data_IF_674022152630
#
_entry.id   IF_674022152630
#
_cell.length_a   1.000
_cell.length_b   1.000
_cell.length_c   1.000
_cell.angle_alpha   90.00
_cell.angle_beta   90.00
_cell.angle_gamma   90.00
#
_symmetry.space_group_name_H-M   'P 1'
#
loop_
_entity.id
_entity.type
_entity.pdbx_description
1 polymer ?
#
# COMPACT_ATOMS: atom_id res chain seq x y z
N UNK A 1 15.37 -17.24 -5.13
CA UNK A 1 13.94 -17.11 -5.04
C UNK A 1 12.93 -16.07 -4.47
N UNK A 2 13.19 -16.03 -3.42
CA UNK A 2 12.67 -14.82 -2.80
C UNK A 2 12.74 -13.02 -3.46
N UNK A 3 13.97 -12.87 -3.63
CA UNK A 3 14.65 -11.65 -4.33
C UNK A 3 13.82 -11.38 -5.60
N UNK A 4 13.65 -12.26 -6.04
CA UNK A 4 12.82 -12.14 -7.44
C UNK A 4 10.96 -11.74 -7.53
N UNK A 5 10.52 -12.46 -6.13
CA UNK A 5 9.11 -12.21 -5.94
C UNK A 5 8.67 -10.66 -5.79
N UNK A 6 10.15 -10.16 -4.64
CA UNK A 6 10.41 -8.70 -3.96
C UNK A 6 10.39 -7.80 -5.17
N UNK A 7 11.05 -8.56 -5.83
CA UNK A 7 11.87 -6.69 -7.41
C UNK A 7 10.37 -6.63 -8.23
N UNK A 8 9.35 -7.88 -8.19
CA UNK A 8 8.28 -8.03 -8.92
C UNK A 8 6.99 -7.44 -8.48
N UNK A 9 7.10 -7.51 -7.01
CA UNK A 9 6.00 -6.69 -6.49
C UNK A 9 6.33 -5.31 -6.43
N UNK A 10 7.55 -4.73 -6.43
CA UNK A 10 8.24 -3.64 -6.05
C UNK A 10 7.84 -3.34 -7.78
N UNK A 11 8.50 -3.35 -8.59
CA UNK A 11 7.59 -3.24 -10.05
C UNK A 11 6.31 -3.15 -10.67
N UNK A 12 5.55 -4.37 -9.86
CA UNK A 12 4.32 -4.01 -10.33
C UNK A 12 3.38 -2.59 -9.36
N UNK A 13 4.07 -3.00 -7.88
CA UNK A 13 3.70 -1.15 -7.15
C UNK A 13 4.24 0.15 -8.25
N UNK A 14 5.49 -0.27 -8.35
CA UNK A 14 6.21 1.18 -9.29
C UNK A 14 5.15 1.11 -10.38
N UNK A 15 4.99 0.01 -11.58
CA UNK A 15 3.74 0.19 -12.86
C UNK A 15 3.01 1.05 -12.43
N UNK A 16 2.08 0.33 -11.17
CA UNK A 16 0.78 0.96 -10.67
C UNK A 16 0.56 2.71 -10.97
N UNK A 17 2.07 3.14 -9.67
CA UNK A 17 2.02 3.92 -9.55
C UNK A 17 2.46 4.88 -10.51
N UNK A 18 3.17 4.46 -11.79
CA UNK A 18 3.77 5.37 -13.05
C UNK A 18 2.44 5.61 -13.73
N UNK A 19 1.44 4.42 -14.01
CA UNK A 19 -0.18 4.64 -14.73
C UNK A 19 -0.84 5.67 -14.09
N UNK A 20 -0.94 6.43 -13.04
CA UNK A 20 -1.06 7.64 -12.27
C UNK A 20 -1.02 8.46 -12.96
N UNK A 21 0.28 8.79 -13.02
CA UNK A 21 0.97 9.86 -13.52
C UNK A 21 0.74 9.82 -15.48
N UNK A 22 1.22 9.06 -15.74
CA UNK A 22 0.56 8.63 -17.26
C UNK A 22 -0.64 8.87 -18.38
N UNK A 23 -1.89 8.67 -17.55
CA UNK A 23 -3.00 8.82 -18.16
C UNK A 23 -3.52 10.32 -18.45
N UNK A 24 -3.35 10.62 -19.70
CA UNK A 24 -3.89 12.02 -20.39
C UNK A 24 -5.63 11.91 -20.15
N UNK A 25 -6.14 12.83 -20.05
CA UNK A 25 -7.54 13.72 -19.49
C UNK A 25 -8.23 12.86 -20.65
N UNK A 26 -9.10 12.60 -20.05
CA UNK A 26 -10.80 11.40 -20.48
C UNK A 26 -11.21 12.79 -20.15
N UNK A 27 -11.69 13.69 -21.19
CA UNK A 27 -13.04 14.66 -21.49
C UNK A 27 -14.57 13.81 -21.48
N UNK A 28 -15.32 13.81 -19.99
CA UNK A 28 -16.85 13.97 -19.55
C UNK A 28 -17.13 13.23 -18.45
N UNK A 29 -18.23 13.68 -18.36
CA UNK A 29 -19.18 13.97 -16.99
C UNK A 29 -19.31 12.69 -16.27
N UNK A 30 -18.52 11.80 -17.00
CA UNK A 30 -18.70 10.05 -15.58
C UNK A 30 -17.71 10.00 -14.78
N UNK A 31 -16.54 11.08 -15.43
CA UNK A 31 -15.29 11.30 -14.43
C UNK A 31 -14.99 10.98 -13.24
N UNK A 32 -16.19 11.32 -12.13
CA UNK A 32 -15.60 10.83 -10.98
C UNK A 32 -15.73 9.87 -10.63
N UNK A 33 -16.47 8.77 -10.78
CA UNK A 33 -16.66 7.19 -10.51
C UNK A 33 -15.77 6.75 -10.88
N UNK A 34 -15.20 7.25 -12.21
CA UNK A 34 -13.76 6.53 -12.45
C UNK A 34 -13.27 6.59 -11.54
N UNK A 35 -12.23 7.77 -11.54
CA UNK A 35 -11.53 8.64 -10.76
C UNK A 35 -11.65 7.39 -9.23
N UNK A 36 -12.66 7.36 -8.73
CA UNK A 36 -13.14 6.94 -7.42
C UNK A 36 -12.84 5.16 -7.61
N UNK A 37 -12.94 4.79 -8.30
CA UNK A 37 -13.01 3.36 -8.91
C UNK A 37 -11.15 3.13 -8.71
N UNK A 38 -10.46 4.15 -9.73
CA UNK A 38 -9.18 3.96 -9.92
C UNK A 38 -8.37 4.10 -8.48
N UNK A 39 -8.98 5.10 -7.84
CA UNK A 39 -7.96 5.31 -6.18
C UNK A 39 -8.56 3.72 -5.55
N UNK A 40 -9.57 3.27 -5.61
CA UNK A 40 -10.36 2.03 -5.19
C UNK A 40 -8.72 0.76 -5.22
N UNK A 41 -8.83 0.99 -6.59
CA UNK A 41 -7.86 0.08 -7.09
C UNK A 41 -6.23 0.40 -6.72
N UNK A 42 -5.64 1.49 -6.66
CA UNK A 42 -4.92 1.77 -6.24
C UNK A 42 -4.10 1.67 -5.16
N UNK A 43 -5.37 1.91 -4.43
CA UNK A 43 -5.16 1.18 -2.82
C UNK A 43 -5.08 -0.26 -2.48
N UNK A 44 -5.67 -1.14 -2.99
CA UNK A 44 -5.76 -2.20 -2.62
C UNK A 44 -4.50 -2.68 -3.48
N UNK A 45 -4.05 -1.99 -4.63
CA UNK A 45 -2.41 -2.84 -5.23
C UNK A 45 -1.73 -2.42 -4.21
N UNK A 46 -1.34 -1.19 -3.11
CA UNK A 46 -0.98 -0.87 -2.69
C UNK A 46 -0.99 -1.41 -1.19
N UNK A 47 -2.15 -1.96 -0.78
CA UNK A 47 -2.02 -2.54 0.12
C UNK A 47 -1.60 -4.41 0.18
N UNK A 48 -1.98 -5.33 -1.12
CA UNK A 48 -1.55 -6.32 -0.88
C UNK A 48 -0.13 -6.32 -1.29
N UNK A 49 0.84 -4.85 -2.10
CA UNK A 49 2.28 -4.40 -2.13
C UNK A 49 2.63 -4.71 -1.08
N UNK A 50 2.39 -3.92 -0.13
CA UNK A 50 2.92 -3.90 1.16
C UNK A 50 2.89 -4.70 2.44
N UNK A 51 1.64 -5.63 2.00
CA UNK A 51 1.25 -6.85 2.76
C UNK A 51 2.74 -7.97 2.38
N UNK A 52 2.62 -8.04 1.04
CA UNK A 52 3.98 -9.03 0.65
C UNK A 52 4.94 -8.62 0.65
N UNK A 53 5.59 -6.89 0.91
CA UNK A 53 7.05 -6.92 1.63
C UNK A 53 7.11 -7.02 3.13
N UNK A 54 5.96 -6.83 3.99
CA UNK A 54 6.03 -7.56 5.67
C UNK A 54 6.22 -8.69 5.30
N UNK A 55 5.29 -10.02 4.68
CA UNK A 55 5.61 -10.87 4.68
C UNK A 55 6.96 -11.69 4.35
N UNK A 56 7.82 -10.85 3.58
CA UNK A 56 9.13 -11.30 2.95
C UNK A 56 9.97 -10.83 4.17
N UNK A 57 9.72 -9.81 4.49
CA UNK A 57 10.97 -9.35 5.75
C UNK A 57 10.76 -10.06 7.13
N UNK A 58 9.25 -10.56 7.31
CA UNK A 58 9.17 -11.89 8.11
C UNK A 58 9.84 -13.36 8.27
N UNK A 59 9.68 -13.80 6.57
CA UNK A 59 10.35 -15.24 6.25
C UNK A 59 11.51 -14.86 6.29
N UNK A 60 12.52 -13.85 6.21
CA UNK A 60 13.78 -13.83 6.02
C UNK A 60 14.16 -13.93 7.66
N UNK A 61 13.39 -13.83 8.72
CA UNK A 61 13.70 -13.70 10.12
C UNK A 61 13.53 -12.48 11.15
N UNK A 62 13.19 -11.35 9.91
CA UNK A 62 13.38 -10.20 10.51
C UNK A 62 11.84 -9.97 11.72
N UNK A 63 11.96 -9.45 12.97
CA UNK A 63 11.02 -9.11 13.75
C UNK A 63 10.52 -8.01 12.87
N UNK A 64 9.10 -8.18 12.73
CA UNK A 64 8.58 -6.90 11.80
C UNK A 64 6.95 -6.51 12.72
N UNK A 65 6.18 -7.25 13.78
CA UNK A 65 5.70 -7.45 14.29
C UNK A 65 5.84 -7.30 16.42
N UNK A 66 5.42 -6.40 16.69
CA UNK A 66 5.36 -7.09 18.52
C UNK A 66 4.22 -7.96 18.63
N UNK A 67 4.47 -8.80 19.65
CA UNK A 67 3.56 -9.96 20.69
C UNK A 67 3.02 -10.98 19.54
N UNK A 68 2.84 -10.85 18.31
CA UNK A 68 2.11 -12.17 17.90
C UNK A 68 3.13 -12.66 16.82
N UNK A 69 2.85 -13.92 17.48
CA UNK A 69 4.39 -15.29 16.61
C UNK A 69 3.99 -15.78 15.89
N UNK A 70 3.47 -14.62 14.52
CA UNK A 70 2.87 -14.96 12.68
C UNK A 70 3.72 -15.80 12.37
N UNK A 71 4.94 -16.03 12.60
CA UNK A 71 5.54 -17.67 12.23
C UNK A 71 4.84 -18.87 12.50
N UNK A 72 3.81 -19.01 14.04
CA UNK A 72 3.08 -20.11 13.55
C UNK A 72 2.04 -20.62 12.48
N UNK A 73 1.20 -19.30 11.98
CA UNK A 73 0.14 -19.55 11.32
C UNK A 73 0.49 -20.04 10.23
N UNK A 74 -0.56 -20.42 9.47
CA UNK A 74 -0.61 -20.94 7.99
C UNK A 74 -0.10 -19.65 7.48
N UNK A 75 0.46 -20.25 6.11
CA UNK A 75 0.57 -18.87 4.93
C UNK A 75 -0.75 -17.66 4.98
N UNK A 76 -1.68 -18.18 4.41
CA UNK A 76 -3.31 -17.58 4.23
C UNK A 76 -3.04 -16.92 5.72
N UNK A 77 -3.24 -16.94 6.54
CA UNK A 77 -3.34 -16.51 7.77
C UNK A 77 -2.52 -15.39 7.87
N UNK A 78 -1.11 -15.62 7.84
CA UNK A 78 -0.32 -14.24 7.82
C UNK A 78 -0.68 -13.40 6.60
N UNK A 79 -0.87 -13.81 5.38
CA UNK A 79 -0.87 -13.06 4.04
C UNK A 79 -2.14 -12.13 4.25
N UNK A 80 -3.30 -12.89 4.89
CA UNK A 80 -4.42 -11.51 5.59
C UNK A 80 -4.28 -11.04 7.02
N UNK A 81 -3.36 -11.08 8.01
CA UNK A 81 -2.66 -10.36 8.86
C UNK A 81 -2.45 -9.21 8.76
N UNK A 82 -1.28 -9.73 7.39
CA UNK A 82 -0.27 -9.27 7.10
C UNK A 82 -0.61 -7.82 6.08
N UNK A 83 -2.29 -8.14 5.05
CA UNK A 83 -2.57 -7.29 4.47
C UNK A 83 -3.75 -6.49 5.56
N UNK A 84 -4.08 -6.87 6.14
CA UNK A 84 -5.15 -6.24 7.48
C UNK A 84 -4.24 -5.38 7.86
N UNK A 85 -2.85 -5.58 8.52
CA UNK A 85 -1.66 -4.30 8.77
C UNK A 85 -1.53 -3.22 7.94
N UNK A 86 -1.35 -3.68 6.74
CA UNK A 86 -0.85 -2.77 5.35
C UNK A 86 -1.85 -2.11 5.42
N UNK A 87 -3.25 -2.25 5.49
CA UNK A 87 -4.84 -1.73 5.69
C UNK A 87 -4.79 -0.49 6.92
N UNK A 88 -4.62 -1.04 7.74
CA UNK A 88 -5.23 0.17 8.88
C UNK A 88 -3.70 1.12 9.06
N UNK A 89 -2.17 0.92 8.31
CA UNK A 89 -1.19 1.85 8.26
C UNK A 89 -1.47 2.63 7.01
N UNK A 90 -1.63 2.18 6.11
CA UNK A 90 -2.30 3.20 4.69
C UNK A 90 -3.07 3.98 4.96
N UNK A 91 -4.52 3.62 5.77
CA UNK A 91 -5.54 4.40 5.85
C UNK A 91 -5.01 5.23 7.28
N UNK A 92 -4.00 5.24 7.91
CA UNK A 92 -3.98 5.92 9.40
C UNK A 92 -5.05 5.52 10.26
N UNK A 93 -5.51 3.92 10.25
CA UNK A 93 -6.41 3.71 11.38
C UNK A 93 -5.76 3.79 12.80
N UNK A 94 -4.95 2.47 12.57
CA UNK A 94 -3.98 2.04 13.58
C UNK A 94 -4.73 1.74 14.58
N UNK A 95 -5.53 0.32 14.64
CA UNK A 95 -5.98 0.10 15.93
C UNK A 95 -5.42 -0.65 17.56
N UNK A 96 -4.04 -0.43 17.38
CA UNK A 96 -2.88 -0.71 17.90
C UNK A 96 -2.83 -2.66 18.37
N UNK A 97 -4.07 -2.92 17.56
CA UNK A 97 -3.78 -4.42 17.88
C UNK A 97 -2.02 -5.32 17.60
N UNK A 98 -2.12 -4.72 16.18
CA UNK A 98 -0.68 -5.12 15.39
C UNK A 98 0.20 -3.73 15.64
N UNK A 99 1.50 -4.28 15.92
CA UNK A 99 2.36 -3.14 16.15
C UNK A 99 3.75 -3.44 15.18
N UNK A 100 3.94 -2.18 14.46
CA UNK A 100 5.31 -3.00 13.96
C UNK A 100 6.48 -2.29 14.90
N UNK A 101 7.00 -3.48 14.64
CA UNK A 101 8.75 -3.58 15.76
C UNK A 101 10.11 -3.78 14.18
N UNK A 102 11.17 -3.41 14.93
CA UNK A 102 12.61 -3.22 14.02
C UNK A 102 11.89 -2.96 13.10
N UNK A 103 12.41 -3.45 11.74
CA UNK A 103 12.75 -3.38 10.33
C UNK A 103 11.15 -2.83 10.00
N UNK A 104 10.01 -3.33 10.42
CA UNK A 104 8.69 -3.00 9.89
C UNK A 104 8.73 -1.59 10.40
N UNK A 105 8.98 -0.98 11.24
CA UNK A 105 8.96 0.69 11.58
C UNK A 105 9.29 1.30 10.68
N UNK A 106 9.97 1.16 9.74
CA UNK A 106 10.45 1.92 8.57
C UNK A 106 10.04 2.29 7.26
N UNK A 107 9.16 0.96 7.05
CA UNK A 107 8.01 0.18 6.03
C UNK A 107 7.02 1.04 6.36
N UNK A 108 6.48 1.18 7.66
CA UNK A 108 5.26 1.56 8.13
C UNK A 108 5.13 2.73 7.85
N UNK A 109 6.32 3.50 7.87
CA UNK A 109 6.12 4.96 7.87
C UNK A 109 6.37 5.70 6.72
N UNK A 110 6.86 4.44 5.83
CA UNK A 110 6.49 4.71 3.91
C UNK A 110 5.39 4.72 3.74
N UNK A 111 5.00 3.57 4.09
CA UNK A 111 3.36 2.83 4.00
C UNK A 111 2.34 4.06 4.40
N UNK A 112 2.36 4.57 5.91
CA UNK A 112 1.41 5.56 6.16
C UNK A 112 1.73 7.06 5.25
N UNK A 113 3.27 7.36 4.97
CA UNK A 113 3.37 8.29 3.54
C UNK A 113 2.67 8.56 2.46
N UNK A 114 2.92 7.22 2.17
CA UNK A 114 1.94 6.83 0.49
C UNK A 114 0.64 7.30 0.50
N UNK A 115 0.16 6.56 2.07
CA UNK A 115 -0.97 6.59 1.96
C UNK A 115 -1.70 8.12 2.04
N UNK A 116 -0.92 9.30 2.95
CA UNK A 116 -1.35 10.73 2.82
C UNK A 116 -1.21 11.34 1.76
N UNK A 117 -0.21 11.23 0.78
CA UNK A 117 -0.13 11.89 -0.43
C UNK A 117 -1.03 11.68 -1.58
N UNK A 118 -0.84 10.07 -1.68
CA UNK A 118 -2.01 10.01 -2.96
C UNK A 118 -3.47 10.78 -2.97
N UNK A 119 -4.22 10.94 -1.87
CA UNK A 119 -5.59 11.67 -1.69
C UNK A 119 -4.77 13.22 -1.34
N UNK A 120 -4.35 13.98 -1.14
CA UNK A 120 -3.12 15.20 -0.99
C UNK A 120 -2.82 15.88 -2.90
N UNK A 121 -2.23 14.61 -3.33
CA UNK A 121 -1.67 14.90 -4.51
C UNK A 121 -2.83 14.90 -5.51
N UNK A 122 -4.15 14.05 -5.39
CA UNK A 122 -5.62 14.13 -6.40
C UNK A 122 -6.20 15.47 -5.93
N UNK A 123 -6.52 16.01 -4.97
CA UNK A 123 -6.83 17.30 -4.83
C UNK A 123 -5.55 18.21 -5.17
N UNK A 124 -4.42 18.65 -4.90
CA UNK A 124 -3.99 19.70 -5.99
C UNK A 124 -4.26 19.13 -7.69
N UNK A 125 -4.16 18.30 -7.93
CA UNK A 125 -3.91 18.11 -9.30
C UNK A 125 -5.68 18.62 -10.08
N UNK A 126 -6.43 18.22 -9.38
CA UNK A 126 -8.01 19.12 -9.11
C UNK A 126 -8.14 20.20 -9.50
N UNK A 127 -7.60 21.20 -8.05
CA UNK A 127 -7.74 22.58 -8.06
C UNK A 127 -6.64 23.18 -9.03
N UNK A 128 -5.83 22.76 -9.90
CA UNK A 128 -4.58 23.39 -10.46
C UNK A 128 -5.44 23.40 -12.06
N UNK A 129 -6.56 21.91 -12.26
CA UNK A 129 -6.95 22.03 -13.23
C UNK A 129 -8.41 23.22 -13.42
N UNK A 130 -8.62 23.49 -12.35
CA UNK A 130 -9.64 24.36 -12.48
C UNK A 130 -9.19 25.79 -12.82
N UNK A 131 -7.83 26.18 -12.62
CA UNK A 131 -7.36 27.65 -12.38
C UNK A 131 -6.56 27.61 -14.19
N UNK A 132 -6.93 26.82 -14.85
CA UNK A 132 -6.66 27.21 -16.49
C UNK A 132 -7.66 27.13 -17.26
#
# INVERSE_FOLDING_TARGET
MTAMIFSAVVLCVGVSIRGFFVQGQPQHRYLSLYYFVYFGLLYLTLMIGFALIYMILNMNGHVVWAGVDLQQLPFWDRFFTSLYFSGITLFSVGYGDIVPEGVGRWVALLEAWTGYTIPTAFVVRTMLEKET
#
